data_IF_277710909768
#
_entry.id   IF_277710909768
#
_cell.length_a   1.000
_cell.length_b   1.000
_cell.length_c   1.000
_cell.angle_alpha   90.00
_cell.angle_beta   90.00
_cell.angle_gamma   90.00
#
_symmetry.space_group_name_H-M   'P 1'
#
loop_
_entity.id
_entity.type
_entity.pdbx_description
1 polymer ?
#
# COMPACT_ATOMS: atom_id res chain seq x y z
N UNK A 1 9.58 1.58 -12.50
CA UNK A 1 10.94 1.39 -11.72
C UNK A 1 11.95 0.50 -12.86
N UNK A 2 13.35 0.76 -12.89
CA UNK A 2 14.26 0.10 -13.82
C UNK A 2 14.23 -0.87 -12.68
N UNK A 3 13.57 -2.86 -13.18
CA UNK A 3 14.03 -3.31 -12.31
C UNK A 3 15.37 -3.88 -11.51
N UNK A 4 15.74 -3.70 -10.72
CA UNK A 4 17.12 -4.12 -10.30
C UNK A 4 17.77 -5.61 -10.61
N UNK A 5 18.67 -5.71 -12.16
CA UNK A 5 18.78 -6.99 -12.67
C UNK A 5 19.37 -7.90 -11.62
N UNK A 6 19.27 -9.42 -11.28
CA UNK A 6 20.29 -10.42 -10.84
C UNK A 6 20.88 -11.17 -11.93
N UNK A 7 22.37 -10.57 -11.46
CA UNK A 7 23.15 -11.00 -12.64
C UNK A 7 23.28 -12.63 -12.20
N UNK A 8 23.44 -13.64 -13.79
CA UNK A 8 23.30 -14.63 -13.57
C UNK A 8 24.02 -15.71 -13.00
N UNK A 9 24.60 -15.48 -12.26
CA UNK A 9 26.39 -15.53 -11.70
C UNK A 9 25.67 -15.31 -10.35
N UNK A 10 24.44 -15.08 -9.60
CA UNK A 10 24.09 -14.47 -8.32
C UNK A 10 22.99 -15.30 -8.41
N UNK A 11 22.35 -16.46 -9.15
CA UNK A 11 21.35 -17.11 -8.91
C UNK A 11 22.10 -18.21 -8.54
N UNK A 12 23.02 -18.97 -8.85
CA UNK A 12 24.25 -19.88 -8.24
C UNK A 12 24.13 -19.84 -6.45
N UNK A 13 24.06 -18.67 -6.03
CA UNK A 13 23.92 -18.49 -4.17
C UNK A 13 23.15 -18.07 -3.83
N UNK A 14 21.65 -18.39 -4.84
CA UNK A 14 20.54 -18.27 -3.68
C UNK A 14 20.45 -19.75 -2.96
N UNK A 15 20.99 -20.71 -3.27
CA UNK A 15 21.13 -21.77 -2.13
C UNK A 15 21.45 -21.56 -1.01
N UNK A 16 22.24 -20.68 -1.08
CA UNK A 16 23.73 -20.00 0.56
C UNK A 16 22.82 -19.06 1.50
N UNK A 17 21.21 -18.80 1.00
CA UNK A 17 20.73 -17.62 1.77
C UNK A 17 20.37 -18.55 2.96
N UNK A 18 20.26 -17.59 4.23
CA UNK A 18 20.11 -17.65 5.43
C UNK A 18 18.41 -17.93 5.46
N UNK A 19 17.76 -16.93 4.66
CA UNK A 19 16.34 -16.65 5.38
C UNK A 19 15.77 -16.05 3.64
N UNK A 20 14.58 -16.60 3.03
CA UNK A 20 13.65 -15.95 2.19
C UNK A 20 13.05 -15.00 2.62
N UNK A 21 12.74 -14.24 1.93
CA UNK A 21 11.63 -12.69 2.40
C UNK A 21 10.36 -12.55 1.21
N UNK A 22 9.87 -13.06 1.27
CA UNK A 22 8.72 -13.27 0.09
C UNK A 22 8.07 -11.57 -0.14
N UNK A 23 8.25 -11.01 -1.10
CA UNK A 23 7.56 -9.60 -1.09
C UNK A 23 6.31 -9.52 -1.80
N UNK A 24 5.82 -10.68 -2.84
CA UNK A 24 4.59 -10.51 -3.30
C UNK A 24 4.06 -11.81 -2.41
N UNK A 25 3.35 -12.42 -1.81
CA UNK A 25 3.32 -13.91 -1.29
C UNK A 25 2.42 -14.30 -2.97
N UNK A 26 1.80 -13.88 -3.63
CA UNK A 26 0.93 -14.30 -4.48
C UNK A 26 1.65 -14.55 -6.22
N UNK A 27 3.01 -14.18 -6.00
CA UNK A 27 3.73 -14.89 -6.53
C UNK A 27 5.10 -15.54 -6.41
N UNK A 28 5.50 -15.29 -5.37
CA UNK A 28 6.83 -15.61 -4.41
C UNK A 28 6.90 -17.11 -3.73
N UNK A 29 5.72 -17.12 -3.17
CA UNK A 29 5.38 -18.52 -2.05
C UNK A 29 6.22 -19.45 -3.02
N UNK A 30 5.41 -20.40 -3.87
CA UNK A 30 5.23 -21.65 -4.51
C UNK A 30 7.09 -21.53 -5.08
N UNK A 31 8.03 -20.56 -5.18
CA UNK A 31 9.08 -20.72 -4.98
C UNK A 31 9.83 -20.95 -3.52
N UNK A 32 9.52 -20.25 -2.76
CA UNK A 32 10.48 -20.05 -1.62
C UNK A 32 9.38 -21.48 -0.66
N UNK A 33 8.46 -21.81 -0.77
CA UNK A 33 8.24 -23.34 0.21
C UNK A 33 8.83 -24.15 -0.94
N UNK A 34 9.79 -24.69 -2.45
CA UNK A 34 10.42 -24.92 -2.70
C UNK A 34 11.65 -24.98 -2.18
N UNK A 35 12.14 -23.59 -2.37
CA UNK A 35 13.32 -23.65 -1.55
C UNK A 35 13.44 -24.24 -0.13
N UNK A 36 12.68 -23.97 0.38
CA UNK A 36 12.46 -24.82 1.69
C UNK A 36 13.04 -26.20 1.79
N UNK A 37 11.88 -26.87 1.43
CA UNK A 37 12.01 -28.54 0.99
C UNK A 37 13.06 -29.21 0.60
N UNK A 38 13.65 -28.33 -0.91
CA UNK A 38 14.70 -28.58 -1.40
C UNK A 38 16.20 -28.23 -0.75
N UNK A 39 16.19 -27.40 -0.23
CA UNK A 39 17.30 -26.66 0.69
C UNK A 39 17.83 -26.19 1.69
N UNK A 40 16.60 -26.37 2.29
CA UNK A 40 16.24 -25.83 3.97
C UNK A 40 16.39 -24.61 4.32
N UNK A 41 16.21 -23.93 3.42
CA UNK A 41 16.48 -22.54 3.47
C UNK A 41 15.08 -21.72 4.31
N UNK A 42 14.59 -21.50 5.25
CA UNK A 42 12.74 -21.16 5.71
C UNK A 42 12.87 -19.83 4.85
N UNK A 43 11.72 -19.28 5.16
CA UNK A 43 10.95 -18.24 4.11
C UNK A 43 9.58 -18.09 5.58
N UNK A 44 9.94 -16.18 5.56
CA UNK A 44 8.53 -15.44 6.05
C UNK A 44 8.10 -14.65 4.82
N UNK A 45 6.68 -14.32 4.86
CA UNK A 45 6.42 -13.50 3.84
C UNK A 45 5.16 -12.27 5.09
N UNK A 46 6.05 -11.40 5.57
CA UNK A 46 5.57 -10.46 5.97
C UNK A 46 4.82 -9.55 5.23
N UNK A 47 3.74 -8.96 5.90
CA UNK A 47 2.97 -7.84 4.97
C UNK A 47 3.69 -6.66 4.90
N UNK A 48 3.41 -6.27 3.17
CA UNK A 48 4.50 -5.31 2.44
C UNK A 48 4.32 -3.79 3.21
N UNK A 49 5.58 -3.66 3.77
CA UNK A 49 6.08 -1.98 4.70
C UNK A 49 5.43 -0.85 4.18
N UNK A 50 4.30 -0.74 4.01
CA UNK A 50 3.44 0.76 4.26
C UNK A 50 3.22 1.30 4.87
N UNK A 51 3.30 2.24 5.21
CA UNK A 51 3.40 3.43 6.11
C UNK A 51 4.67 2.88 7.27
N UNK A 52 4.38 4.22 8.36
CA UNK A 52 5.67 3.78 9.68
C UNK A 52 5.47 2.16 10.35
N UNK A 53 3.84 2.28 10.58
CA UNK A 53 3.71 0.79 11.29
C UNK A 53 3.79 -0.20 10.29
N UNK A 54 3.50 -0.30 9.11
CA UNK A 54 3.78 -1.42 8.66
C UNK A 54 5.22 -1.42 8.20
N UNK A 55 6.30 -0.67 8.33
CA UNK A 55 7.50 -0.89 8.45
C UNK A 55 8.15 -1.54 9.32
N UNK A 56 7.54 -0.65 10.67
CA UNK A 56 7.99 -1.66 11.58
C UNK A 56 7.67 -2.99 12.27
N UNK A 57 6.41 -3.20 11.67
CA UNK A 57 6.10 -4.96 12.10
C UNK A 57 7.04 -5.52 10.98
N UNK A 58 7.28 -5.13 9.77
CA UNK A 58 8.19 -5.90 8.76
C UNK A 58 9.40 -6.22 9.37
N UNK A 59 10.35 -5.03 9.99
CA UNK A 59 11.46 -5.37 10.11
C UNK A 59 11.37 -6.21 11.57
N UNK A 60 10.41 -6.04 12.53
CA UNK A 60 10.14 -7.24 13.24
C UNK A 60 10.34 -8.44 13.04
N UNK A 61 9.41 -8.75 11.69
CA UNK A 61 9.15 -10.14 11.42
C UNK A 61 10.80 -10.41 10.57
N UNK A 62 11.38 -9.52 10.56
CA UNK A 62 12.41 -10.14 9.97
C UNK A 62 13.57 -10.06 10.73
N UNK A 63 13.75 -9.33 11.82
CA UNK A 63 14.27 -9.63 12.95
C UNK A 63 14.16 -10.79 14.03
N UNK A 64 12.78 -11.57 14.15
CA UNK A 64 12.45 -12.37 14.56
C UNK A 64 12.94 -13.44 13.80
N UNK A 65 13.20 -13.79 12.26
CA UNK A 65 13.17 -15.28 11.56
C UNK A 65 15.07 -14.93 11.83
N UNK A 66 15.54 -13.80 11.67
CA UNK A 66 17.09 -13.67 11.79
C UNK A 66 17.51 -13.09 13.15
N UNK A 67 17.59 -14.03 13.91
CA UNK A 67 18.19 -13.16 15.66
C UNK A 67 19.53 -13.13 15.98
N UNK A 68 20.12 -12.00 16.47
CA UNK A 68 21.29 -11.84 16.39
C UNK A 68 21.73 -10.16 16.18
N UNK A 69 21.00 -9.31 14.96
CA UNK A 69 20.61 -8.21 14.94
C UNK A 69 20.61 -7.32 15.74
N UNK A 70 21.05 -5.84 15.07
CA UNK A 70 20.52 -5.01 16.20
C UNK A 70 19.10 -4.22 15.52
N UNK A 71 18.08 -4.76 16.12
CA UNK A 71 17.00 -4.45 15.80
C UNK A 71 16.25 -3.42 16.29
N UNK A 72 16.87 -2.85 17.37
CA UNK A 72 16.48 -1.88 18.15
C UNK A 72 16.64 -0.74 18.07
N UNK A 73 17.87 -0.81 17.10
CA UNK A 73 18.34 0.22 16.29
C UNK A 73 17.46 0.62 14.91
N UNK A 74 16.95 -0.14 14.32
CA UNK A 74 16.32 -0.32 12.93
C UNK A 74 14.52 0.50 13.72
N UNK A 75 14.51 -0.31 15.21
CA UNK A 75 12.51 0.47 15.39
C UNK A 75 13.16 1.16 15.90
N UNK A 76 14.08 1.98 16.21
CA UNK A 76 14.05 3.56 17.35
C UNK A 76 14.15 4.46 15.84
N UNK A 77 14.50 4.34 14.42
CA UNK A 77 14.18 5.14 13.44
C UNK A 77 12.93 5.05 12.97
N UNK A 78 12.44 4.17 13.36
CA UNK A 78 10.63 4.08 12.90
C UNK A 78 9.86 5.10 13.87
N UNK A 79 10.24 4.88 15.06
CA UNK A 79 9.80 5.71 16.27
C UNK A 79 10.15 7.27 15.95
N UNK A 80 11.47 7.22 15.68
CA UNK A 80 11.64 9.03 15.15
C UNK A 80 11.26 9.68 13.61
N UNK A 81 10.90 8.59 12.99
CA UNK A 81 9.94 8.98 11.70
C UNK A 81 8.74 9.55 11.69
N UNK A 82 7.80 8.64 13.30
CA UNK A 82 7.04 8.10 13.19
C UNK A 82 6.47 9.87 14.27
N UNK A 83 7.48 10.06 14.98
CA UNK A 83 7.38 11.23 15.81
C UNK A 83 7.28 12.60 14.82
N UNK A 84 8.08 12.92 13.67
CA UNK A 84 8.40 13.71 12.70
C UNK A 84 7.22 14.16 11.87
N UNK A 85 6.74 12.28 11.66
CA UNK A 85 5.36 12.99 10.68
C UNK A 85 4.45 13.53 11.40
N UNK A 86 4.28 12.98 12.74
CA UNK A 86 3.10 13.42 13.27
C UNK A 86 2.99 14.98 13.83
N UNK A 87 4.80 15.57 14.10
CA UNK A 87 4.80 16.81 14.47
C UNK A 87 3.58 17.51 13.26
N UNK A 88 4.66 17.36 12.00
CA UNK A 88 4.22 18.07 11.01
C UNK A 88 2.88 18.29 10.54
N UNK A 89 2.28 16.55 10.34
CA UNK A 89 0.38 16.44 9.88
C UNK A 89 -0.37 17.19 11.03
N UNK A 90 0.22 17.42 12.56
CA UNK A 90 -0.34 18.10 13.27
C UNK A 90 -0.63 19.32 13.09
N UNK A 91 0.52 19.98 12.70
CA UNK A 91 0.42 21.45 11.77
C UNK A 91 -0.66 21.56 10.64
N UNK A 92 -0.59 20.68 9.69
CA UNK A 92 -1.67 20.78 8.37
C UNK A 92 -2.88 20.44 9.10
N UNK A 93 -3.17 19.54 10.30
CA UNK A 93 -4.58 19.21 11.01
C UNK A 93 -5.46 20.44 11.60
N UNK A 94 -4.28 21.17 12.57
CA UNK A 94 -5.07 22.39 12.68
C UNK A 94 -5.41 23.68 11.31
N UNK A 95 -4.98 23.48 10.71
CA UNK A 95 -5.26 24.01 9.65
C UNK A 95 -6.71 23.47 8.73
N UNK A 96 -6.43 22.46 8.31
CA UNK A 96 -7.13 22.05 7.06
C UNK A 96 -7.95 21.08 7.95
N UNK A 97 -8.15 20.21 9.30
CA UNK A 97 -9.03 19.65 9.55
C UNK A 97 -8.12 18.05 9.62
N UNK A 98 -8.69 16.68 9.68
CA UNK A 98 -8.74 15.71 9.65
C UNK A 98 -8.73 15.33 8.32
N UNK A 99 -7.34 14.39 7.88
CA UNK A 99 -7.89 13.57 6.31
C UNK A 99 -8.80 12.87 6.39
N UNK A 100 -9.95 13.02 5.70
CA UNK A 100 -11.18 12.11 5.92
C UNK A 100 -11.94 11.51 4.28
N UNK A 101 -12.15 10.66 4.70
CA UNK A 101 -12.66 10.26 3.18
C UNK A 101 -14.38 9.61 3.65
N UNK A 102 -15.38 9.67 2.63
CA UNK A 102 -16.33 9.04 3.26
C UNK A 102 -16.43 7.37 2.66
N UNK A 103 -15.45 7.17 1.34
CA UNK A 103 -15.57 5.79 0.87
C UNK A 103 -14.02 5.90 0.52
N UNK A 104 -13.22 4.90 1.05
CA UNK A 104 -12.00 4.50 -0.01
C UNK A 104 -12.19 3.01 -0.95
N UNK A 105 -11.35 2.88 -1.88
CA UNK A 105 -11.02 1.81 -2.80
C UNK A 105 -9.54 1.57 -3.02
N UNK A 106 -9.18 0.18 -2.80
CA UNK A 106 -7.64 0.05 -3.23
C UNK A 106 -7.72 -1.36 -4.06
N UNK A 107 -7.17 -1.13 -4.93
CA UNK A 107 -7.54 -2.50 -6.10
C UNK A 107 -5.83 -2.30 -6.83
N UNK A 108 -5.56 -3.33 -6.32
CA UNK A 108 -4.19 -3.89 -6.30
C UNK A 108 -3.86 -5.78 -6.62
N UNK A 109 -3.06 -6.24 -6.89
CA UNK A 109 -2.71 -7.35 -6.34
C UNK A 109 -2.74 -7.83 -4.93
N UNK A 110 -3.03 -9.41 -4.05
CA UNK A 110 -3.33 -9.25 -3.28
C UNK A 110 -2.15 -8.75 -1.79
N UNK A 111 -0.82 -8.81 -2.27
CA UNK A 111 0.16 -8.28 -1.01
C UNK A 111 -0.41 -6.98 -1.48
N UNK A 112 0.10 -5.85 -2.21
CA UNK A 112 0.19 -4.75 -1.99
C UNK A 112 -0.91 -4.26 -1.57
N UNK A 113 -2.46 -4.61 -2.04
CA UNK A 113 -3.71 -4.37 -1.94
C UNK A 113 -3.90 -3.90 -0.34
N UNK A 114 -4.03 -5.37 0.25
CA UNK A 114 -4.11 -5.54 1.70
C UNK A 114 -2.92 -4.57 2.89
N UNK A 115 -1.81 -4.90 2.00
CA UNK A 115 -0.58 -3.53 2.75
C UNK A 115 -0.99 -2.26 2.99
N UNK A 116 -1.19 -1.65 1.43
CA UNK A 116 -1.61 -0.09 1.35
C UNK A 116 -3.16 -0.42 2.44
N UNK A 117 -4.03 -1.45 2.40
CA UNK A 117 -5.01 -0.97 2.84
C UNK A 117 -4.99 -0.93 4.68
N UNK A 118 -4.24 -1.79 5.17
CA UNK A 118 -3.55 -1.26 6.66
C UNK A 118 -2.67 0.03 6.65
N UNK A 119 -2.34 0.59 6.32
CA UNK A 119 -1.62 1.52 5.85
C UNK A 119 -2.47 2.69 6.12
N UNK A 120 -3.60 2.85 4.91
CA UNK A 120 -4.42 3.65 4.66
C UNK A 120 -5.21 4.17 6.10
N UNK A 121 -5.84 2.70 6.63
CA UNK A 121 -6.64 2.89 7.81
C UNK A 121 -5.90 2.89 8.71
N UNK A 122 -5.31 2.37 8.99
CA UNK A 122 -4.19 2.59 10.81
C UNK A 122 -4.00 3.46 10.83
N UNK A 123 -3.02 4.20 9.30
CA UNK A 123 -1.95 5.60 9.61
C UNK A 123 -2.70 6.77 8.95
N UNK A 124 -3.09 6.59 7.59
CA UNK A 124 -3.16 7.68 6.78
C UNK A 124 -4.02 8.93 6.63
N UNK A 125 -5.08 7.54 7.05
CA UNK A 125 -6.60 8.89 6.80
C UNK A 125 -7.37 7.85 7.63
N UNK A 126 -8.48 8.82 7.72
CA UNK A 126 -9.80 8.34 8.52
C UNK A 126 -10.52 7.92 7.30
N UNK A 127 -11.42 7.34 7.48
CA UNK A 127 -12.35 6.70 6.97
C UNK A 127 -13.53 5.92 7.08
N UNK A 128 -14.72 6.00 6.21
CA UNK A 128 -16.28 5.57 6.89
C UNK A 128 -16.15 4.01 6.49
N UNK A 129 -15.80 3.76 4.69
CA UNK A 129 -16.01 2.56 4.62
C UNK A 129 -14.45 2.23 3.83
N UNK A 130 -13.45 0.96 3.60
CA UNK A 130 -13.00 0.76 2.96
C UNK A 130 -12.91 -0.38 2.01
N UNK A 131 -13.08 -0.87 0.89
CA UNK A 131 -13.00 -1.55 -0.04
C UNK A 131 -11.79 -2.50 -0.60
N UNK A 132 -11.46 -3.64 -0.61
CA UNK A 132 -10.43 -3.58 -1.59
C UNK A 132 -11.14 -4.76 -2.72
N UNK A 133 -10.24 -4.17 -3.75
CA UNK A 133 -10.73 -5.31 -5.57
C UNK A 133 -9.14 -5.50 -5.45
N UNK A 134 -9.43 -7.14 -5.24
CA UNK A 134 -8.03 -8.14 -5.14
C UNK A 134 -7.74 -8.03 -7.06
N UNK A 135 -6.69 -7.83 -7.11
CA UNK A 135 -6.48 -7.92 -8.75
C UNK A 135 -5.51 -9.37 -8.62
N UNK A 136 -6.17 -9.97 -10.01
CA UNK A 136 -5.27 -11.16 -10.47
C UNK A 136 -4.92 -12.35 -9.24
N UNK A 137 -5.92 -13.23 -9.14
CA UNK A 137 -6.11 -14.62 -7.98
C UNK A 137 -5.27 -15.54 -8.75
N UNK A 138 -4.35 -15.53 -9.59
CA UNK A 138 -3.60 -16.92 -10.57
C UNK A 138 -3.54 -18.04 -9.58
N UNK A 139 -3.00 -17.24 -8.01
CA UNK A 139 -2.49 -18.85 -7.37
C UNK A 139 -3.18 -18.95 -5.79
N UNK A 140 -4.57 -18.75 -6.29
CA UNK A 140 -5.13 -18.90 -4.93
C UNK A 140 -5.09 -17.50 -4.49
N UNK A 141 -6.77 -17.24 -4.18
CA UNK A 141 -7.42 -15.58 -3.20
C UNK A 141 -6.43 -15.98 -1.58
N UNK A 142 -5.30 -15.30 -1.36
CA UNK A 142 -4.48 -14.91 0.00
C UNK A 142 -5.61 -13.67 0.43
N UNK A 143 -6.75 -13.89 1.05
CA UNK A 143 -7.01 -12.75 1.87
C UNK A 143 -6.64 -13.13 3.32
N UNK A 144 -5.95 -12.37 3.75
CA UNK A 144 -5.29 -13.04 4.73
C UNK A 144 -6.72 -11.98 6.14
N UNK A 145 -6.70 -12.43 7.12
CA UNK A 145 -7.55 -11.90 7.95
C UNK A 145 -6.95 -10.87 8.42
N UNK A 146 -8.05 -9.42 7.88
CA UNK A 146 -7.91 -8.05 7.89
C UNK A 146 -8.16 -7.78 9.21
N UNK A 147 -9.31 -8.37 9.58
CA UNK A 147 -10.58 -8.36 11.10
C UNK A 147 -11.33 -6.78 10.66
N UNK A 148 -11.04 -5.41 11.36
CA UNK A 148 -11.81 -4.15 10.68
C UNK A 148 -11.18 -3.24 10.07
N UNK A 149 -10.00 -4.01 9.88
CA UNK A 149 -9.24 -2.81 8.82
C UNK A 149 -9.93 -2.71 7.47
N UNK A 150 -10.81 -3.72 6.93
CA UNK A 150 -11.19 -3.32 5.50
C UNK A 150 -12.33 -3.98 5.59
N UNK A 151 -13.57 -3.18 5.12
CA UNK A 151 -14.95 -3.59 5.33
C UNK A 151 -15.63 -4.39 4.31
N UNK A 152 -15.01 -4.62 3.01
CA UNK A 152 -15.23 -5.19 2.16
C UNK A 152 -14.08 -6.04 1.08
N UNK A 153 -14.17 -6.88 0.66
CA UNK A 153 -13.29 -7.42 -0.83
C UNK A 153 -13.88 -7.91 -1.23
N UNK A 154 -13.72 -7.19 -3.37
CA UNK A 154 -14.11 -7.74 -4.30
C UNK A 154 -13.01 -8.02 -4.99
N UNK A 155 -13.19 -9.82 -5.49
CA UNK A 155 -12.41 -10.25 -6.40
C UNK A 155 -12.34 -9.27 -7.95
N UNK A 156 -11.20 -9.44 -8.51
CA UNK A 156 -11.35 -8.34 -9.80
C UNK A 156 -12.00 -9.21 -11.18
N UNK A 157 -12.30 -10.69 -10.98
CA UNK A 157 -12.77 -11.27 -12.20
C UNK A 157 -14.04 -11.14 -12.41
N UNK A 158 -14.59 -10.29 -10.87
CA UNK A 158 -16.52 -10.23 -11.17
C UNK A 158 -16.87 -8.77 -11.63
N UNK A 159 -16.48 -8.86 -12.92
CA UNK A 159 -16.35 -7.33 -13.49
C UNK A 159 -17.60 -6.18 -13.13
N UNK A 160 -18.99 -7.33 -12.61
CA UNK A 160 -19.95 -6.40 -12.34
C UNK A 160 -20.03 -5.91 -11.07
N UNK A 161 -19.01 -6.24 -10.22
CA UNK A 161 -18.62 -6.13 -8.70
C UNK A 161 -17.76 -5.02 -9.01
N UNK A 162 -17.16 -5.19 -9.71
CA UNK A 162 -16.01 -4.04 -9.95
C UNK A 162 -16.33 -2.59 -10.04
N UNK A 163 -17.55 -2.83 -11.07
CA UNK A 163 -18.22 -1.47 -11.25
C UNK A 163 -19.18 -0.77 -10.46
N UNK A 164 -19.72 -1.87 -9.88
CA UNK A 164 -20.59 -1.75 -8.86
C UNK A 164 -20.08 -1.13 -7.44
N UNK A 165 -18.94 -1.10 -6.98
CA UNK A 165 -18.01 -0.93 -6.05
C UNK A 165 -17.67 0.39 -6.80
N UNK A 166 -17.17 0.34 -7.87
CA UNK A 166 -16.83 2.13 -8.41
C UNK A 166 -17.49 2.95 -8.65
N UNK A 167 -19.21 2.58 -9.43
CA UNK A 167 -20.06 3.13 -9.61
C UNK A 167 -20.57 3.62 -8.21
N UNK A 168 -20.51 2.89 -7.54
CA UNK A 168 -20.93 4.04 -5.97
C UNK A 168 -19.93 5.17 -5.19
N UNK A 169 -18.93 4.65 -5.43
CA UNK A 169 -17.71 6.11 -5.28
C UNK A 169 -18.21 7.59 -5.49
N UNK A 170 -18.85 8.09 -4.94
CA UNK A 170 -19.35 9.23 -5.64
C UNK A 170 -17.97 10.56 -5.21
N UNK A 171 -17.84 10.51 -4.11
CA UNK A 171 -16.29 10.92 -3.38
C UNK A 171 -15.77 10.11 -2.75
N UNK A 172 -14.46 10.42 -2.17
CA UNK A 172 -13.61 9.91 -1.69
C UNK A 172 -12.33 9.81 -2.36
N UNK A 173 -11.38 8.36 -2.19
CA UNK A 173 -10.56 7.69 -2.59
C UNK A 173 -10.15 6.53 -3.11
N UNK A 174 -9.62 6.35 -4.41
CA UNK A 174 -9.32 5.13 -5.32
C UNK A 174 -7.67 5.01 -5.09
N UNK A 175 -7.26 4.05 -4.58
CA UNK A 175 -5.67 3.20 -5.00
C UNK A 175 -5.90 2.40 -5.79
N UNK A 176 -5.35 2.76 -7.13
CA UNK A 176 -5.73 1.45 -8.30
C UNK A 176 -4.64 1.66 -9.33
N UNK A 177 -5.04 1.35 -10.82
CA UNK A 177 -4.53 1.35 -11.76
C UNK A 177 -5.24 2.66 -12.47
N UNK A 178 -4.89 2.84 -13.57
CA UNK A 178 -5.62 3.70 -14.89
C UNK A 178 -6.74 2.99 -15.25
N UNK A 179 -7.01 1.83 -15.15
CA UNK A 179 -8.28 0.93 -15.68
C UNK A 179 -9.56 1.43 -15.23
N UNK A 180 -9.05 1.54 -13.32
CA UNK A 180 -10.01 1.62 -12.38
C UNK A 180 -10.80 3.09 -12.35
N UNK A 181 -9.56 3.68 -12.82
CA UNK A 181 -9.41 5.20 -12.54
C UNK A 181 -10.36 5.62 -13.86
N UNK A 182 -10.32 4.82 -15.45
CA UNK A 182 -10.93 5.16 -16.75
C UNK A 182 -12.42 5.05 -16.41
N UNK A 183 -12.33 3.62 -15.45
CA UNK A 183 -14.43 3.18 -14.88
C UNK A 183 -15.04 4.89 -14.00
N UNK A 184 -14.11 4.66 -13.80
CA UNK A 184 -14.95 6.02 -12.44
C UNK A 184 -15.05 7.55 -13.54
N UNK A 185 -13.87 7.57 -14.29
CA UNK A 185 -14.46 8.59 -15.09
C UNK A 185 -15.53 8.64 -16.07
N UNK A 186 -16.01 7.29 -16.57
CA UNK A 186 -16.40 6.93 -17.75
C UNK A 186 -17.87 7.12 -16.48
N UNK A 187 -18.03 6.98 -15.36
CA UNK A 187 -19.27 7.09 -14.78
C UNK A 187 -19.30 8.18 -13.97
N UNK A 188 -18.51 9.56 -14.41
CA UNK A 188 -18.77 11.08 -14.15
C UNK A 188 -18.69 11.25 -12.82
N UNK A 189 -17.49 10.31 -12.16
CA UNK A 189 -17.04 9.89 -10.88
C UNK A 189 -15.67 11.02 -10.33
N UNK A 190 -15.83 12.69 -11.30
CA UNK A 190 -14.50 13.76 -11.02
C UNK A 190 -13.98 13.91 -10.04
N UNK A 191 -15.05 13.79 -8.64
CA UNK A 191 -14.63 14.02 -7.17
C UNK A 191 -14.23 13.02 -6.51
N UNK A 192 -13.68 11.90 -7.08
CA UNK A 192 -13.05 11.04 -6.74
C UNK A 192 -11.34 11.29 -6.71
N UNK A 193 -10.31 11.38 -5.39
CA UNK A 193 -9.33 11.41 -5.79
C UNK A 193 -8.56 10.49 -6.30
N UNK A 194 -7.44 9.96 -6.81
CA UNK A 194 -7.14 8.91 -7.67
C UNK A 194 -5.25 9.00 -7.50
N UNK A 195 -5.23 8.64 -6.81
CA UNK A 195 -3.52 8.18 -6.63
C UNK A 195 -2.91 6.27 -7.23
N UNK A 196 -2.05 6.38 -8.49
CA UNK A 196 -1.99 5.49 -8.52
C UNK A 196 -0.95 4.58 -8.07
N UNK A 197 -1.23 2.68 -7.47
CA UNK A 197 -0.76 2.31 -7.26
C UNK A 197 -0.17 0.85 -7.50
N UNK A 198 -0.96 0.72 -8.86
CA UNK A 198 -0.87 -0.54 -9.98
C UNK A 198 -1.33 0.08 -11.28
N UNK A 199 -0.19 -1.13 -11.88
CA UNK A 199 -0.49 -0.95 -13.64
C UNK A 199 -1.29 -1.21 -14.26
N UNK A 200 -2.03 -0.68 -14.87
CA UNK A 200 -1.24 0.71 -16.11
C UNK A 200 -1.32 1.76 -15.30
N UNK A 201 -0.20 2.54 -15.57
CA UNK A 201 -0.27 4.27 -15.17
C UNK A 201 -0.11 4.59 -16.17
N UNK A 202 -0.91 5.73 -16.24
CA UNK A 202 -0.88 6.32 -17.96
C UNK A 202 -1.03 7.97 -17.96
N UNK A 203 -1.69 8.61 -16.32
CA UNK A 203 -1.85 9.63 -15.86
C UNK A 203 -1.09 10.02 -15.21
N UNK A 204 0.03 9.52 -14.59
CA UNK A 204 0.91 9.89 -13.49
C UNK A 204 2.63 9.67 -14.52
N UNK A 205 3.33 10.73 -14.72
CA UNK A 205 4.90 10.61 -14.66
C UNK A 205 5.42 10.80 -14.33
N UNK A 206 5.85 9.53 -13.53
CA UNK A 206 7.29 9.51 -12.78
C UNK A 206 8.80 9.90 -13.34
N UNK A 207 9.15 10.65 -13.02
CA UNK A 207 10.64 11.26 -13.13
C UNK A 207 12.17 10.93 -11.83
N UNK A 208 11.18 10.48 -10.83
CA UNK A 208 12.05 10.78 -9.72
C UNK A 208 11.42 9.14 -8.73
N UNK A 209 12.64 8.46 -8.51
CA UNK A 209 12.33 7.40 -7.51
C UNK A 209 12.19 7.03 -6.20
N UNK A 210 10.69 7.65 -5.79
CA UNK A 210 10.01 8.28 -4.99
C UNK A 210 9.41 6.66 -4.67
N UNK A 211 9.89 6.06 -3.21
CA UNK A 211 9.20 5.05 -3.26
C UNK A 211 7.70 4.92 -2.63
N UNK A 212 6.93 3.40 -2.41
CA UNK A 212 6.03 3.78 -1.85
C UNK A 212 6.15 3.17 -0.70
N UNK A 213 6.67 2.36 -0.09
CA UNK A 213 6.95 1.51 1.40
C UNK A 213 8.29 1.99 1.73
N UNK A 214 8.53 1.62 2.93
CA UNK A 214 9.57 1.98 4.26
C UNK A 214 8.91 3.45 4.14
N UNK A 215 10.29 3.68 5.26
CA UNK A 215 10.10 5.26 5.49
C UNK A 215 9.42 6.30 5.02
N UNK A 216 10.22 5.83 3.46
CA UNK A 216 10.34 7.34 2.74
C UNK A 216 9.09 7.39 1.96
N UNK A 217 8.47 6.05 1.91
CA UNK A 217 7.32 5.99 1.06
C UNK A 217 5.96 6.71 2.19
N UNK A 218 6.21 6.26 3.73
CA UNK A 218 5.43 7.14 4.12
C UNK A 218 4.95 8.25 4.36
N UNK A 219 6.15 8.97 4.53
CA UNK A 219 5.78 10.27 4.23
C UNK A 219 5.36 10.28 2.63
N UNK A 220 6.03 10.15 1.85
CA UNK A 220 5.37 10.45 0.59
C UNK A 220 4.19 10.07 0.04
N UNK A 221 3.64 9.32 0.93
CA UNK A 221 2.40 8.86 0.22
C UNK A 221 1.30 9.56 0.81
N UNK A 222 1.41 10.11 2.07
CA UNK A 222 0.83 11.15 2.84
C UNK A 222 1.18 12.39 2.33
N UNK A 223 2.12 13.21 1.75
CA UNK A 223 2.16 13.69 1.29
C UNK A 223 1.24 14.53 0.13
N UNK A 224 1.44 13.25 -0.94
CA UNK A 224 0.35 13.28 -1.90
C UNK A 224 -0.93 12.77 -1.45
N UNK A 225 -1.59 12.31 -0.77
CA UNK A 225 -2.49 12.24 -0.65
C UNK A 225 -3.27 13.66 -0.09
N UNK A 226 -2.88 14.40 1.37
CA UNK A 226 -2.84 15.81 1.90
C UNK A 226 -2.84 16.76 0.88
N UNK A 227 -2.01 16.57 0.06
CA UNK A 227 -1.81 17.67 -0.90
C UNK A 227 -3.28 17.67 -1.95
N UNK A 228 -3.68 16.41 -2.65
CA UNK A 228 -4.58 16.12 -3.50
C UNK A 228 -6.11 16.64 -2.69
N UNK A 229 -6.12 16.31 -1.33
CA UNK A 229 -7.05 16.40 -0.59
C UNK A 229 -7.44 18.24 -0.06
N UNK A 230 -6.20 19.01 0.06
CA UNK A 230 -5.94 20.41 0.01
C UNK A 230 -6.18 20.96 -1.29
N UNK A 231 -6.17 20.51 -2.63
CA UNK A 231 -6.53 21.17 -3.82
C UNK A 231 -8.21 20.67 -3.82
N UNK A 232 -7.88 19.92 -3.67
CA UNK A 232 -9.73 19.91 -3.82
C UNK A 232 -10.43 20.58 -2.67
N UNK A 233 -10.12 21.13 -1.59
CA UNK A 233 -11.05 21.52 -0.69
C UNK A 233 -10.76 23.10 -1.02
N UNK A 234 -9.78 23.49 -1.48
CA UNK A 234 -9.83 25.28 -2.00
C UNK A 234 -10.58 25.12 -3.34
N UNK A 235 -10.59 24.25 -4.50
CA UNK A 235 -12.04 23.97 -5.13
C UNK A 235 -13.08 24.25 -5.10
N UNK A 236 -13.51 23.27 -4.26
CA UNK A 236 -14.65 23.12 -3.70
C UNK A 236 -15.25 24.77 -2.29
N UNK A 237 -14.39 25.66 -2.86
CA UNK A 237 -14.42 26.90 -1.50
C UNK A 237 -14.54 26.65 -0.32
N UNK A 238 -14.11 25.24 0.09
CA UNK A 238 -14.40 25.67 1.72
C UNK A 238 -13.14 26.25 2.81
N UNK A 239 -12.52 26.91 1.49
CA UNK A 239 -11.02 28.28 2.20
C UNK A 239 -12.23 29.28 3.07
N UNK A 240 -13.19 29.57 2.84
CA UNK A 240 -13.72 31.15 2.75
C UNK A 240 -14.36 30.74 3.99
N UNK A 241 -14.23 30.06 5.26
CA UNK A 241 -14.58 29.52 6.35
C UNK A 241 -13.28 29.57 8.06
N UNK A 242 -12.30 29.62 7.17
CA UNK A 242 -11.01 30.32 8.02
C UNK A 242 -10.62 31.57 7.94
#
# INVERSE_FOLDING_TARGET
GRGGGTEAAGLSRLTQAALNIVVHEELGRPLAERMEKEYRIPFIAPRLPYGVAGTRAWLEAVGTALPGKKLDVALSVCDKERDRLFIFLNEFKMVWGELWFEEAVVAAPPSTAFGLAAALRGEWADMGRLTVIVQQPRFGAIAPDMGDLVDAVCPAEAAGQVEAVLGRLSSGLLLGSSSENQLLRRAGRKEVQFFPVANPVEEHIRLTELPFMGLRGAGYVQECLWNDAVRQMIRDGRKERL
#
